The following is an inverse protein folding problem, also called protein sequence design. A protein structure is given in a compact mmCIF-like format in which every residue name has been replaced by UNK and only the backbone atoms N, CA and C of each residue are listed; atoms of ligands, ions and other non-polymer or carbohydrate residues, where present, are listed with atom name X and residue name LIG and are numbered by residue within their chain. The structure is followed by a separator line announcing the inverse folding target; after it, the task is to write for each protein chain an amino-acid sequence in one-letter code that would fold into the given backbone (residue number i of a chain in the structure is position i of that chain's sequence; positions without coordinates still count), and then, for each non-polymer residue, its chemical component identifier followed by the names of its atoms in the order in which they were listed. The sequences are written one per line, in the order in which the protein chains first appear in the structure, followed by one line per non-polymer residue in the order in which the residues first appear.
data_IF_409197283344
#
_entry.id   IF_409197283344
#
_cell.length_a   1.000
_cell.length_b   1.000
_cell.length_c   1.000
_cell.angle_alpha   90.00
_cell.angle_beta   90.00
_cell.angle_gamma   90.00
#
_symmetry.space_group_name_H-M   'P 1'
#
loop_
_entity.id
_entity.type
_entity.pdbx_description
1 polymer ?
#
# COMPACT_ATOMS: atom_id res chain seq x y z
N UNK A 1 -1.49 -48.98 11.72
CA UNK A 1 -0.15 -47.85 12.10
C UNK A 1 -0.27 -46.82 10.88
N UNK A 2 -1.11 -46.87 9.61
CA UNK A 2 -1.50 -45.78 8.84
C UNK A 2 -2.01 -44.26 9.47
N UNK A 3 -2.93 -44.09 10.29
CA UNK A 3 -3.89 -42.97 10.70
C UNK A 3 -3.07 -42.15 11.32
N UNK A 4 -2.09 -42.23 11.19
CA UNK A 4 -0.97 -40.81 12.21
C UNK A 4 0.03 -40.53 11.37
N UNK A 5 0.32 -40.97 9.95
CA UNK A 5 1.23 -41.20 9.00
C UNK A 5 0.54 -39.74 8.16
N UNK A 6 -0.20 -39.46 7.64
CA UNK A 6 -0.64 -38.49 7.14
C UNK A 6 -0.61 -36.70 7.89
N UNK A 7 -1.59 -36.81 9.25
CA UNK A 7 -0.92 -35.78 10.16
C UNK A 7 0.52 -35.78 10.01
N UNK A 8 1.46 -36.53 10.65
CA UNK A 8 2.86 -36.48 10.99
C UNK A 8 3.58 -35.91 9.70
N UNK A 9 3.23 -35.97 8.56
CA UNK A 9 3.70 -35.77 6.83
C UNK A 9 2.96 -34.27 6.96
N UNK A 10 2.02 -34.26 7.30
CA UNK A 10 1.16 -32.44 6.88
C UNK A 10 2.39 -32.06 8.28
N UNK A 11 2.30 -32.01 9.26
CA UNK A 11 3.01 -31.37 10.11
C UNK A 11 4.39 -30.78 9.79
N UNK A 12 5.25 -32.12 9.44
CA UNK A 12 6.26 -32.16 8.81
C UNK A 12 6.67 -30.97 7.73
N UNK A 13 5.94 -31.12 6.87
CA UNK A 13 6.01 -30.51 5.17
C UNK A 13 5.50 -29.16 5.63
N UNK A 14 4.89 -28.71 6.92
CA UNK A 14 4.40 -27.17 7.63
C UNK A 14 5.70 -26.42 8.29
N UNK A 15 6.18 -27.56 8.72
CA UNK A 15 7.09 -26.95 9.34
C UNK A 15 8.46 -26.50 9.02
N UNK A 16 9.11 -27.23 7.61
CA UNK A 16 9.59 -27.10 6.46
C UNK A 16 9.16 -26.17 5.96
N UNK A 17 8.25 -25.67 5.31
CA UNK A 17 7.44 -24.38 4.37
C UNK A 17 7.92 -23.47 5.19
N UNK A 18 7.57 -23.53 6.97
CA UNK A 18 7.71 -22.19 7.67
C UNK A 18 9.19 -21.89 7.81
N UNK A 19 10.45 -22.69 7.78
CA UNK A 19 11.50 -23.18 7.66
C UNK A 19 12.18 -22.42 6.52
N UNK A 20 11.41 -21.72 5.55
CA UNK A 20 12.06 -21.46 4.12
C UNK A 20 12.77 -20.09 4.75
N UNK A 21 13.63 -19.25 3.88
CA UNK A 21 14.64 -18.53 4.15
C UNK A 21 13.58 -17.09 3.79
N UNK A 22 13.58 -16.64 5.86
CA UNK A 22 12.94 -15.59 5.71
C UNK A 22 13.98 -14.56 4.67
N UNK A 23 13.35 -13.85 3.65
CA UNK A 23 13.92 -12.99 2.85
C UNK A 23 14.24 -11.58 3.92
N UNK A 24 14.97 -11.06 4.63
CA UNK A 24 15.50 -10.12 5.12
C UNK A 24 15.83 -8.56 4.20
N UNK A 25 15.49 -8.98 2.95
CA UNK A 25 15.81 -7.88 2.31
C UNK A 25 14.48 -7.97 1.43
N UNK A 26 13.12 -7.94 2.04
CA UNK A 26 11.57 -7.47 1.46
C UNK A 26 12.01 -5.99 2.10
N UNK A 27 11.77 -5.17 1.66
CA UNK A 27 11.60 -3.74 1.74
C UNK A 27 10.07 -3.49 2.84
N UNK A 28 10.03 -2.87 4.03
CA UNK A 28 9.35 -2.66 4.91
C UNK A 28 8.01 -2.41 4.15
N UNK A 29 6.84 -2.85 3.21
CA UNK A 29 5.74 -1.99 3.60
C UNK A 29 5.21 -0.65 3.80
N UNK A 30 5.71 -0.04 2.97
CA UNK A 30 5.80 1.96 3.71
C UNK A 30 6.48 2.40 4.00
N UNK A 31 7.98 2.09 4.13
CA UNK A 31 8.66 2.92 3.92
C UNK A 31 9.37 3.93 2.39
N UNK A 32 8.74 5.20 2.61
CA UNK A 32 9.13 6.12 1.55
C UNK A 32 10.50 5.80 1.39
N UNK A 33 11.38 6.09 0.26
CA UNK A 33 12.84 6.19 0.16
C UNK A 33 13.55 7.08 1.03
N UNK A 34 14.65 6.45 1.70
CA UNK A 34 14.92 7.87 2.03
C UNK A 34 15.76 8.55 1.31
N UNK A 35 15.30 9.66 0.78
CA UNK A 35 15.68 11.26 -0.01
C UNK A 35 15.53 12.23 0.77
N UNK A 36 16.31 13.08 0.34
CA UNK A 36 16.17 14.61 1.44
C UNK A 36 14.85 15.55 1.39
N UNK A 37 13.69 14.38 0.76
CA UNK A 37 12.24 15.33 0.13
C UNK A 37 11.33 14.55 1.02
N UNK A 38 10.31 15.27 1.55
CA UNK A 38 9.32 15.14 2.60
C UNK A 38 8.24 14.64 1.71
N UNK A 39 7.44 14.03 2.12
CA UNK A 39 6.00 13.44 1.95
C UNK A 39 4.75 14.40 2.72
N UNK A 40 3.95 14.56 2.42
CA UNK A 40 2.75 15.63 2.68
C UNK A 40 0.99 14.47 1.98
N UNK A 41 0.55 14.41 2.51
CA UNK A 41 -0.76 13.93 1.76
C UNK A 41 -2.12 14.89 2.34
N UNK A 42 -2.93 15.11 1.27
CA UNK A 42 -3.69 16.06 1.30
C UNK A 42 -5.09 15.35 0.78
N UNK A 43 -5.93 15.37 1.77
CA UNK A 43 -7.58 14.64 0.98
C UNK A 43 -8.23 16.11 1.17
N UNK A 44 -8.73 16.74 -0.19
CA UNK A 44 -9.13 18.09 -0.01
C UNK A 44 -10.53 18.46 -1.15
N UNK A 45 -10.59 17.15 -1.58
CA UNK A 45 -11.89 16.97 -2.64
C UNK A 45 -10.87 16.39 -3.99
N UNK A 46 -11.70 16.72 -5.29
CA UNK A 46 -11.43 15.97 -6.57
C UNK A 46 -9.76 15.78 -6.80
N UNK A 47 -9.11 14.83 -6.99
CA UNK A 47 -7.91 15.34 -7.20
C UNK A 47 -7.36 15.57 -8.67
N UNK A 48 -8.16 15.60 -9.23
CA UNK A 48 -8.31 16.53 -10.59
C UNK A 48 -8.08 17.57 -10.21
N UNK A 49 -8.52 18.25 -9.62
CA UNK A 49 -8.22 20.04 -9.08
C UNK A 49 -7.61 20.13 -8.51
N UNK A 50 -7.35 19.18 -7.55
CA UNK A 50 -6.60 19.49 -6.17
C UNK A 50 -4.94 19.58 -6.62
N UNK A 51 -4.24 18.36 -7.65
CA UNK A 51 -3.14 17.98 -8.36
C UNK A 51 -2.54 19.45 -8.92
N UNK A 52 -2.95 20.20 -9.52
CA UNK A 52 -2.26 20.82 -10.75
C UNK A 52 -1.96 22.11 -9.77
N UNK A 53 -2.18 22.85 -8.92
CA UNK A 53 -1.89 23.99 -7.86
C UNK A 53 -0.45 23.30 -7.10
N UNK A 54 -0.81 22.25 -6.80
CA UNK A 54 0.62 21.79 -6.26
C UNK A 54 1.84 21.64 -7.33
N UNK A 55 1.71 21.37 -8.66
CA UNK A 55 2.54 20.66 -9.38
C UNK A 55 2.89 22.14 -9.93
N UNK A 56 2.75 23.11 -9.72
CA UNK A 56 3.45 24.41 -10.00
C UNK A 56 3.93 24.90 -8.70
N UNK A 57 3.83 24.47 -7.28
CA UNK A 57 4.28 25.23 -6.44
C UNK A 57 5.99 24.92 -6.09
N UNK A 58 7.21 26.07 -5.80
CA UNK A 58 8.21 26.08 -5.82
C UNK A 58 8.49 25.07 -4.59
N UNK A 59 9.62 24.08 -4.98
CA UNK A 59 9.91 23.42 -3.77
C UNK A 59 9.34 21.39 -4.43
N UNK A 60 8.36 21.71 -4.41
CA UNK A 60 7.23 21.01 -4.87
C UNK A 60 8.22 19.82 -6.24
N UNK A 61 8.54 18.35 -6.14
CA UNK A 61 9.33 17.65 -6.94
C UNK A 61 8.38 16.80 -7.71
N UNK A 62 7.28 16.07 -6.76
CA UNK A 62 6.10 15.60 -7.67
C UNK A 62 5.17 15.47 -6.78
N UNK A 63 3.60 15.49 -7.49
CA UNK A 63 2.33 15.09 -6.98
C UNK A 63 2.12 13.78 -7.60
N UNK A 64 0.90 12.79 -6.65
CA UNK A 64 1.02 12.06 -7.06
C UNK A 64 -0.37 11.33 -6.40
N UNK A 65 -1.78 11.76 -7.46
CA UNK A 65 -3.15 11.17 -6.90
C UNK A 65 -3.24 10.02 -6.55
N UNK A 66 -3.97 9.39 -5.49
CA UNK A 66 -4.59 8.15 -5.30
C UNK A 66 -5.40 8.07 -4.15
N UNK A 67 -5.91 7.42 -3.50
CA UNK A 67 -6.79 6.95 -2.30
C UNK A 67 -6.46 6.45 -1.00
N UNK A 68 -6.93 7.26 0.02
CA UNK A 68 -6.39 6.89 1.49
C UNK A 68 -8.23 6.55 2.35
N UNK A 69 -7.74 6.11 3.25
CA UNK A 69 -8.82 5.84 4.25
C UNK A 69 -9.71 5.31 4.64
N UNK A 70 -9.71 4.16 3.26
CA UNK A 70 -10.76 3.22 3.46
C UNK A 70 -10.59 1.85 3.67
N UNK A 71 -11.32 0.60 3.95
CA UNK A 71 -11.05 -0.58 3.75
C UNK A 71 -10.49 -1.25 2.94
N UNK A 72 -11.08 -1.08 1.60
CA UNK A 72 -10.46 -1.73 0.33
C UNK A 72 -8.72 -1.54 0.20
N UNK A 73 -7.81 -2.53 0.23
CA UNK A 73 -6.16 -2.39 0.51
C UNK A 73 -5.91 -2.07 -1.03
N UNK A 74 -6.50 -2.86 -2.21
CA UNK A 74 -6.57 -1.96 -3.53
C UNK A 74 -7.34 -2.01 -4.94
N UNK A 75 -8.29 -0.69 -3.89
CA UNK A 75 -9.11 -0.43 -4.71
C UNK A 75 -9.33 0.34 -6.02
N UNK A 76 -10.06 0.07 -7.13
CA UNK A 76 -9.85 0.88 -8.26
C UNK A 76 -11.01 1.63 -8.42
N UNK A 77 -10.41 2.94 -9.29
CA UNK A 77 -11.60 3.89 -9.67
C UNK A 77 -12.68 3.90 -9.77
N UNK A 78 -13.06 2.91 -10.36
CA UNK A 78 -14.62 2.69 -10.09
C UNK A 78 -15.28 2.28 -9.12
N UNK A 79 -14.38 1.01 -8.37
CA UNK A 79 -14.95 0.43 -6.93
C UNK A 79 -14.71 2.48 -6.12
N UNK A 80 -14.08 2.80 -5.84
CA UNK A 80 -13.91 4.59 -5.02
C UNK A 80 -14.99 5.40 -5.61
N UNK A 81 -15.42 5.39 -6.86
CA UNK A 81 -16.03 6.16 -7.38
C UNK A 81 -17.71 5.53 -7.25
N UNK A 82 -18.00 4.22 -7.27
CA UNK A 82 -19.13 3.56 -6.15
C UNK A 82 -19.55 4.11 -5.07
N UNK A 83 -18.11 4.53 -4.18
CA UNK A 83 -18.66 4.88 -2.72
C UNK A 83 -18.64 4.31 -1.64
N UNK A 84 -18.44 2.70 -1.71
CA UNK A 84 -18.96 1.35 -0.95
C UNK A 84 -17.01 1.41 -0.21
N UNK A 85 -16.08 1.38 -1.06
CA UNK A 85 -14.88 1.24 -0.16
C UNK A 85 -14.09 2.14 0.87
N UNK A 86 -15.00 2.83 1.38
CA UNK A 86 -14.91 4.40 2.59
C UNK A 86 -13.38 5.36 2.01
N UNK A 87 -12.75 5.06 0.98
CA UNK A 87 -12.02 5.84 0.71
C UNK A 87 -11.74 7.38 0.33
N UNK A 88 -11.04 7.77 0.21
CA UNK A 88 -11.16 9.32 -0.06
C UNK A 88 -10.18 9.61 -1.02
N UNK A 89 -10.22 10.26 -2.25
CA UNK A 89 -9.44 10.99 -3.12
C UNK A 89 -8.41 12.02 -2.82
N UNK A 90 -7.06 11.55 -2.51
CA UNK A 90 -6.18 12.41 -2.18
C UNK A 90 -4.77 12.30 -3.18
N UNK A 91 -4.22 13.56 -2.81
CA UNK A 91 -2.85 13.70 -3.41
C UNK A 91 -1.99 13.53 -2.29
N UNK A 92 -0.55 12.61 -2.76
CA UNK A 92 0.42 13.08 -1.80
C UNK A 92 1.47 13.71 -3.03
N UNK A 93 2.43 14.59 -2.12
CA UNK A 93 3.55 15.62 -2.67
C UNK A 93 4.86 15.02 -1.97
N UNK A 94 5.51 15.69 -3.25
CA UNK A 94 6.95 15.39 -2.37
C UNK A 94 7.50 16.27 -2.63
N UNK A 95 8.67 17.33 -1.31
CA UNK A 95 8.54 18.38 -1.49
C UNK A 95 9.84 17.99 -0.80
#
# INVERSE_FOLDING_TARGET
MIRYILPVLVVTAYGLYMSGPFDDNVPPEGQAPETDYALATFAGGCFWCMEPPYDKLEGVISTTSGYIGGDKEHPTYEEVSAGYTGHTEAVEIKY
#
